data_IF_053685099541
#
_entry.id   IF_053685099541
#
_cell.length_a   1.000
_cell.length_b   1.000
_cell.length_c   1.000
_cell.angle_alpha   90.00
_cell.angle_beta   90.00
_cell.angle_gamma   90.00
#
_symmetry.space_group_name_H-M   'P 1'
#
loop_
_entity.id
_entity.type
_entity.pdbx_description
1 polymer ?
#
# COMPACT_ATOMS: atom_id res chain seq x y z
N UNK A 1 0.19 -20.81 5.30
CA UNK A 1 0.69 -18.94 5.27
C UNK A 1 1.80 -18.58 5.96
N UNK A 2 3.00 -18.46 5.00
CA UNK A 2 4.07 -17.97 5.42
C UNK A 2 4.20 -17.09 6.07
N UNK A 3 4.74 -16.85 7.56
CA UNK A 3 5.29 -16.07 7.94
C UNK A 3 5.54 -14.75 7.83
N UNK A 4 6.27 -15.03 6.85
CA UNK A 4 8.02 -14.04 5.74
C UNK A 4 6.91 -12.41 5.53
N UNK A 5 5.36 -12.66 5.18
CA UNK A 5 5.22 -11.35 4.34
C UNK A 5 5.08 -10.38 5.26
N UNK A 6 5.06 -10.79 6.70
CA UNK A 6 4.94 -9.65 7.43
C UNK A 6 6.44 -8.77 8.21
N UNK A 7 7.13 -9.97 7.92
CA UNK A 7 8.89 -9.28 8.14
C UNK A 7 8.93 -8.19 7.48
N UNK A 8 9.59 -7.21 7.96
CA UNK A 8 9.98 -5.90 7.06
C UNK A 8 11.33 -6.41 6.45
N UNK A 9 11.91 -6.00 5.48
CA UNK A 9 12.79 -6.06 4.65
C UNK A 9 13.93 -5.25 5.34
N UNK A 10 15.28 -5.62 5.40
CA UNK A 10 16.32 -4.96 6.60
C UNK A 10 16.75 -3.57 5.42
N UNK A 11 16.11 -3.62 3.97
CA UNK A 11 17.17 -2.03 3.15
C UNK A 11 15.94 -1.00 3.35
N UNK A 12 14.32 -1.37 3.41
CA UNK A 12 13.73 -0.16 3.22
C UNK A 12 12.63 -0.74 4.39
N UNK A 13 12.77 -1.13 5.56
CA UNK A 13 12.09 -1.15 6.58
C UNK A 13 10.57 -1.56 5.93
N UNK A 14 10.44 -2.21 4.72
CA UNK A 14 8.85 -1.81 4.57
C UNK A 14 8.26 -3.32 4.56
N UNK A 15 7.11 -3.95 4.61
CA UNK A 15 6.58 -5.61 4.60
C UNK A 15 6.07 -5.55 3.45
N UNK A 16 6.01 -6.73 2.74
CA UNK A 16 5.54 -7.17 1.43
C UNK A 16 4.26 -6.38 1.22
N UNK A 17 3.47 -5.91 2.06
CA UNK A 17 2.33 -5.16 1.80
C UNK A 17 2.18 -3.43 1.86
N UNK A 18 2.99 -3.41 2.87
CA UNK A 18 3.24 -2.01 2.38
C UNK A 18 4.53 -1.36 1.33
N UNK A 19 5.05 -2.00 0.62
CA UNK A 19 5.86 -1.87 -0.42
C UNK A 19 4.84 -2.33 -1.63
N UNK A 20 4.01 -2.63 -1.76
CA UNK A 20 2.82 -3.30 -3.06
C UNK A 20 1.94 -1.56 -2.67
N UNK A 21 1.50 -1.29 -1.42
CA UNK A 21 0.89 -0.40 -1.43
C UNK A 21 1.34 1.26 -1.87
N UNK A 22 2.89 1.02 -1.75
CA UNK A 22 3.51 2.09 -2.09
C UNK A 22 3.39 2.15 -3.62
N UNK A 23 3.83 1.35 -3.91
CA UNK A 23 4.23 0.95 -5.72
C UNK A 23 2.68 1.25 -6.02
N UNK A 24 1.74 0.83 -6.10
CA UNK A 24 0.14 0.80 -6.36
C UNK A 24 -0.21 2.89 -6.14
N UNK A 25 0.27 2.92 -5.32
CA UNK A 25 -0.01 4.32 -5.26
C UNK A 25 1.07 5.77 -5.93
N UNK A 26 2.16 5.07 -6.36
CA UNK A 26 3.09 5.75 -7.05
C UNK A 26 2.25 5.97 -8.44
N UNK A 27 1.94 4.21 -8.80
CA UNK A 27 1.60 4.45 -10.56
C UNK A 27 0.11 5.12 -10.82
N UNK A 28 -0.94 5.10 -9.29
CA UNK A 28 -2.12 5.36 -9.44
C UNK A 28 -2.09 6.59 -9.56
N UNK A 29 -0.60 7.59 -8.81
CA UNK A 29 -0.45 9.23 -9.04
C UNK A 29 -0.28 9.43 -10.82
N UNK A 30 1.01 8.68 -11.65
CA UNK A 30 1.23 8.81 -12.80
C UNK A 30 -0.09 8.81 -13.77
N UNK A 31 -0.68 7.49 -13.50
CA UNK A 31 -2.00 7.61 -13.95
C UNK A 31 -3.25 8.50 -14.19
N UNK A 32 -2.75 9.54 -12.85
CA UNK A 32 -3.90 10.68 -12.40
C UNK A 32 -3.49 12.26 -12.65
N UNK A 33 -2.19 12.18 -13.47
CA UNK A 33 -0.74 13.45 -13.53
C UNK A 33 -0.45 13.98 -12.44
N UNK A 34 -0.37 13.11 -11.46
CA UNK A 34 -0.21 13.80 -9.71
C UNK A 34 -1.36 13.96 -8.80
N UNK A 35 -2.55 14.01 -9.09
CA UNK A 35 -3.43 14.05 -8.33
C UNK A 35 -3.83 13.38 -7.43
N UNK A 36 -4.63 13.34 -6.06
CA UNK A 36 -5.12 12.51 -5.33
C UNK A 36 -5.30 11.50 -5.88
N UNK A 37 -5.13 10.31 -4.83
CA UNK A 37 -5.39 8.83 -5.39
C UNK A 37 -6.67 8.86 -4.18
N UNK A 38 -7.91 8.17 -4.19
CA UNK A 38 -8.81 8.02 -3.35
C UNK A 38 -8.51 6.89 -2.94
N UNK A 39 -9.04 6.53 -1.97
CA UNK A 39 -8.74 5.44 -0.90
C UNK A 39 -9.07 3.91 -1.38
N UNK A 40 -10.61 4.07 -1.94
CA UNK A 40 -11.32 3.48 -2.69
C UNK A 40 -10.54 2.82 -3.76
N UNK A 41 -9.96 3.83 -4.94
CA UNK A 41 -9.60 3.07 -5.73
C UNK A 41 -8.12 2.57 -5.46
N UNK A 42 -7.25 2.80 -4.50
CA UNK A 42 -5.96 2.36 -3.58
C UNK A 42 -6.65 1.04 -3.80
N UNK A 43 -7.39 0.74 -2.80
CA UNK A 43 -7.58 -0.53 -2.15
C UNK A 43 -7.98 -1.64 -3.37
N UNK A 44 -9.08 -0.91 -4.07
CA UNK A 44 -9.33 -2.08 -5.60
C UNK A 44 -7.99 -3.08 -6.12
N UNK A 45 -7.17 -1.64 -6.35
CA UNK A 45 -5.82 -1.75 -7.13
C UNK A 45 -4.60 -2.82 -6.33
N UNK A 46 -5.03 -2.49 -4.49
CA UNK A 46 -4.50 -3.51 -4.15
C UNK A 46 -4.51 -5.00 -3.79
N UNK A 47 -5.60 -4.76 -3.85
CA UNK A 47 -6.27 -6.09 -4.01
C UNK A 47 -6.17 -7.37 -5.03
N UNK A 48 -5.58 -6.52 -6.20
CA UNK A 48 -5.00 -7.24 -7.33
C UNK A 48 -3.71 -7.92 -7.07
N UNK A 49 -2.57 -7.68 -6.12
CA UNK A 49 -1.72 -8.00 -5.50
C UNK A 49 -1.07 -8.56 -4.53
N UNK A 50 -2.09 -8.12 -3.24
CA UNK A 50 -2.22 -8.69 -2.08
C UNK A 50 -3.51 -8.93 -1.30
N UNK A 51 -3.69 -10.36 -0.46
CA UNK A 51 -4.96 -10.30 0.34
C UNK A 51 -4.31 -9.28 1.36
N UNK A 52 -5.58 -8.00 1.58
CA UNK A 52 -6.03 -7.07 2.79
C UNK A 52 -6.76 -6.97 3.19
N UNK A 53 -7.30 -6.92 4.63
CA UNK A 53 -8.40 -6.08 5.07
C UNK A 53 -8.27 -4.25 4.62
N UNK A 54 -9.34 -3.73 3.95
CA UNK A 54 -9.37 -2.45 4.07
C UNK A 54 -8.85 -2.02 5.77
N UNK A 55 -8.95 -2.25 6.85
CA UNK A 55 -8.74 -1.52 7.80
C UNK A 55 -7.38 -1.99 7.90
N UNK A 56 -6.41 -2.91 7.70
CA UNK A 56 -4.90 -2.79 7.37
C UNK A 56 -4.50 -2.20 5.86
N UNK A 57 -5.55 -1.88 4.95
CA UNK A 57 -5.27 -0.32 4.31
C UNK A 57 -4.96 1.08 4.76
N UNK A 58 -5.80 0.83 5.33
CA UNK A 58 -5.90 2.41 6.60
C UNK A 58 -4.72 2.29 7.49
N UNK A 59 -4.24 1.31 8.06
CA UNK A 59 -2.87 1.29 9.10
C UNK A 59 -2.41 1.58 8.06
N UNK A 60 -1.60 0.88 7.10
CA UNK A 60 -0.72 1.05 6.36
C UNK A 60 -0.26 2.30 6.06
N UNK A 61 -1.55 2.83 5.28
CA UNK A 61 -1.28 4.39 4.57
C UNK A 61 -1.17 5.47 5.93
N UNK A 62 -1.98 5.01 7.07
CA UNK A 62 -1.28 5.73 8.28
C UNK A 62 0.04 6.17 8.74
N UNK A 63 0.52 4.66 8.95
CA UNK A 63 2.15 4.44 9.09
C UNK A 63 2.99 5.26 7.77
N UNK A 64 2.63 5.19 6.86
CA UNK A 64 3.54 5.43 5.76
C UNK A 64 3.62 6.97 5.49
N UNK A 65 2.27 7.81 6.53
CA UNK A 65 2.99 9.27 7.23
C UNK A 65 1.47 10.23 5.84
N UNK A 66 1.04 8.92 4.85
CA UNK A 66 -0.23 9.84 4.33
C UNK A 66 -1.92 10.80 4.84
N UNK A 67 -1.66 10.25 6.18
CA UNK A 67 -2.79 11.14 7.07
C UNK A 67 -1.87 12.43 7.23
N UNK A 68 -2.46 13.36 6.42
CA UNK A 68 -2.33 14.68 7.54
C UNK A 68 -2.91 15.35 6.93
#
# INVERSE_FOLDING_TARGET
MTRDADLPDARDGLTRKERVVLWMLGELQKERDGRMVPLPMLYGRVLEHVDMSIAELQEIVARLGARR
#
